data_IF_764697408513
#
_entry.id   IF_764697408513
#
_cell.length_a   1.000
_cell.length_b   1.000
_cell.length_c   1.000
_cell.angle_alpha   90.00
_cell.angle_beta   90.00
_cell.angle_gamma   90.00
#
_symmetry.space_group_name_H-M   'P 1'
#
loop_
_entity.id
_entity.type
_entity.pdbx_description
1 polymer ?
#
# COMPACT_ATOMS: atom_id res chain seq x y z
N UNK A 1 -15.95 4.65 -6.69
CA UNK A 1 -14.63 3.14 -6.20
C UNK A 1 -14.86 2.84 -5.27
N UNK A 2 -14.51 1.56 -5.40
CA UNK A 2 -14.52 0.41 -3.92
C UNK A 2 -13.18 0.56 -3.33
N UNK A 3 -13.02 0.92 -2.11
CA UNK A 3 -11.80 0.95 -1.60
C UNK A 3 -11.87 -0.11 -0.14
N UNK A 4 -10.30 -0.72 -0.65
CA UNK A 4 -9.91 -2.14 0.06
C UNK A 4 -10.96 -2.25 1.77
N UNK A 5 -10.29 -0.92 2.28
CA UNK A 5 -10.69 -0.99 3.87
C UNK A 5 -10.70 0.60 4.09
N UNK A 6 -12.68 0.88 4.44
CA UNK A 6 -13.13 1.65 4.14
C UNK A 6 -13.56 1.70 6.17
N UNK A 7 -13.14 2.90 7.06
CA UNK A 7 -13.28 3.44 8.50
C UNK A 7 -13.73 1.90 9.51
N UNK A 8 -12.75 1.96 10.39
CA UNK A 8 -12.80 2.05 11.58
C UNK A 8 -13.85 0.62 12.49
N UNK A 9 -13.95 -0.63 11.47
CA UNK A 9 -14.53 -1.66 12.12
C UNK A 9 -14.63 -3.15 11.35
N UNK A 10 -13.94 -3.21 10.46
CA UNK A 10 -13.63 -4.26 9.42
C UNK A 10 -12.38 -5.07 10.03
N UNK A 11 -12.04 -5.85 10.68
CA UNK A 11 -11.45 -6.97 10.75
C UNK A 11 -10.75 -7.30 9.47
N UNK A 12 -9.25 -7.33 9.05
CA UNK A 12 -9.21 -7.59 7.45
C UNK A 12 -9.42 -9.09 7.35
N UNK A 13 -10.11 -9.68 6.56
CA UNK A 13 -10.61 -10.74 6.45
C UNK A 13 -10.10 -11.09 4.46
N UNK A 14 -9.83 -12.28 4.40
CA UNK A 14 -9.35 -12.78 3.00
C UNK A 14 -9.81 -12.74 2.16
N UNK A 15 -11.43 -13.21 2.38
CA UNK A 15 -12.35 -13.38 1.54
C UNK A 15 -13.30 -11.94 0.66
N UNK A 16 -13.42 -11.48 2.13
CA UNK A 16 -14.23 -9.33 1.30
C UNK A 16 -12.53 -9.49 0.63
N UNK A 17 -11.42 -9.34 0.81
CA UNK A 17 -10.28 -8.76 -0.04
C UNK A 17 -9.98 -9.39 -1.40
N UNK A 18 -10.36 -10.50 -1.11
CA UNK A 18 -10.32 -11.11 -2.35
C UNK A 18 -11.33 -10.77 -3.31
N UNK A 19 -12.77 -10.48 -2.99
CA UNK A 19 -13.62 -10.28 -3.76
C UNK A 19 -13.59 -8.88 -3.71
N UNK A 20 -13.56 -7.73 -2.93
CA UNK A 20 -13.14 -6.57 -3.59
C UNK A 20 -12.09 -6.45 -4.94
N UNK A 21 -11.20 -7.13 -5.02
CA UNK A 21 -10.43 -7.11 -5.89
C UNK A 21 -10.76 -7.60 -7.14
N UNK A 22 -11.68 -8.79 -6.84
CA UNK A 22 -12.07 -9.23 -8.09
C UNK A 22 -13.24 -8.18 -8.68
N UNK A 23 -13.99 -7.33 -7.66
CA UNK A 23 -14.96 -6.80 -8.21
C UNK A 23 -14.16 -5.44 -8.72
N UNK A 24 -12.92 -5.06 -8.96
CA UNK A 24 -12.07 -4.18 -9.32
C UNK A 24 -11.87 -3.17 -8.43
N UNK A 25 -11.49 -3.54 -7.07
CA UNK A 25 -11.38 -2.35 -5.99
C UNK A 25 -9.43 -1.98 -6.19
N UNK A 26 -9.32 -0.35 -6.36
CA UNK A 26 -8.00 -0.12 -6.45
C UNK A 26 -7.54 -0.64 -5.24
N UNK A 27 -6.27 -1.22 -5.72
CA UNK A 27 -5.54 -1.81 -4.37
C UNK A 27 -4.17 -0.67 -3.97
N UNK A 28 -4.55 0.47 -4.63
CA UNK A 28 -4.09 1.90 -4.36
C UNK A 28 -4.80 3.18 -4.55
N UNK A 29 -5.44 2.64 -3.57
CA UNK A 29 -7.10 3.95 -3.30
C UNK A 29 -6.24 4.67 -1.83
N UNK A 30 -6.34 5.67 -2.04
CA UNK A 30 -5.77 6.36 -0.71
C UNK A 30 -7.38 6.94 -0.22
N UNK A 31 -7.22 6.26 1.41
CA UNK A 31 -8.13 7.54 2.14
C UNK A 31 -7.67 8.77 2.41
N UNK A 32 -8.60 9.23 3.15
CA UNK A 32 -8.24 10.71 4.01
C UNK A 32 -6.94 11.47 4.11
N UNK A 33 -5.96 10.15 4.80
CA UNK A 33 -4.75 10.36 5.26
C UNK A 33 -3.91 9.78 4.25
N UNK A 34 -4.31 10.03 3.19
CA UNK A 34 -3.17 8.99 1.90
C UNK A 34 -3.19 7.81 2.25
N UNK A 35 -3.21 6.90 3.18
CA UNK A 35 -2.96 5.57 3.42
C UNK A 35 -3.40 4.88 2.47
N UNK A 36 -2.63 4.25 1.54
CA UNK A 36 -3.14 2.99 1.08
C UNK A 36 -3.56 1.82 1.38
N UNK A 37 -4.64 0.89 0.99
CA UNK A 37 -4.78 -0.39 1.63
C UNK A 37 -3.42 -1.76 2.46
N UNK A 38 -2.42 -1.00 1.80
CA UNK A 38 -1.26 -1.49 2.52
C UNK A 38 -0.42 -0.77 3.54
N UNK A 39 -0.46 0.61 3.54
CA UNK A 39 -0.73 1.30 5.34
C UNK A 39 -1.90 0.76 6.11
N UNK A 40 -3.05 0.76 5.54
CA UNK A 40 -4.42 0.45 6.63
C UNK A 40 -3.51 -1.17 6.94
N UNK A 41 -3.10 -2.35 6.42
CA UNK A 41 -3.06 -3.61 6.83
C UNK A 41 -1.94 -3.55 7.64
N UNK A 42 -0.95 -2.83 7.05
CA UNK A 42 0.53 -2.52 8.71
C UNK A 42 0.09 -2.10 10.06
N UNK A 43 -0.83 -1.39 9.94
CA UNK A 43 -1.36 -0.85 10.95
C UNK A 43 -1.95 -2.10 11.74
N UNK A 44 -2.36 -3.09 11.07
CA UNK A 44 -3.23 -4.05 12.03
C UNK A 44 -2.73 -4.94 13.09
N UNK A 45 -2.94 -4.91 14.39
CA UNK A 45 -2.67 -5.55 15.07
C UNK A 45 -3.11 -6.65 15.48
N UNK A 46 -2.62 -8.34 14.57
CA UNK A 46 -3.76 -9.41 14.95
C UNK A 46 -3.80 -9.54 16.66
N UNK A 47 -5.14 -10.60 16.88
CA UNK A 47 -5.29 -11.13 18.29
C UNK A 47 -4.26 -11.97 17.92
N UNK A 48 -3.43 -12.70 19.28
CA UNK A 48 -2.29 -13.60 19.07
C UNK A 48 -2.52 -15.03 18.94
N UNK A 49 -3.15 -15.45 17.60
CA UNK A 49 -3.73 -16.69 17.38
C UNK A 49 -3.60 -16.85 16.36
N UNK A 50 -3.42 -18.11 16.21
CA UNK A 50 -2.42 -18.98 14.36
C UNK A 50 -2.89 -18.90 13.35
N UNK A 51 -4.03 -17.85 13.02
CA UNK A 51 -4.84 -17.60 12.07
C UNK A 51 -4.52 -16.27 11.70
N UNK A 52 -4.34 -15.53 12.61
CA UNK A 52 -4.15 -13.81 12.33
C UNK A 52 -3.05 -13.19 11.46
N UNK A 53 -1.94 -14.19 11.76
CA UNK A 53 -0.72 -14.28 10.88
C UNK A 53 -1.09 -14.64 9.59
N UNK A 54 -1.50 -15.51 9.58
CA UNK A 54 -1.53 -15.93 8.04
C UNK A 54 -2.49 -15.39 7.60
N UNK A 55 -3.86 -14.54 7.92
CA UNK A 55 -4.36 -13.72 7.31
C UNK A 55 -4.17 -12.30 6.62
N UNK A 56 -3.03 -11.87 7.83
CA UNK A 56 -2.30 -10.32 8.06
C UNK A 56 -1.67 -11.21 6.39
N UNK A 57 -0.32 -11.89 6.14
CA UNK A 57 0.36 -12.38 5.00
C UNK A 57 -0.44 -12.49 3.67
N UNK A 58 -1.78 -13.05 3.75
CA UNK A 58 -1.86 -13.35 2.42
C UNK A 58 -2.62 -12.06 2.08
N UNK A 59 -3.52 -11.40 2.73
CA UNK A 59 -3.96 -9.83 2.19
C UNK A 59 -2.99 -8.99 2.13
N UNK A 60 -1.68 -8.96 2.31
CA UNK A 60 -0.74 -8.33 1.90
C UNK A 60 -0.04 -8.79 0.41
N UNK A 61 0.35 -10.09 0.42
CA UNK A 61 0.50 -11.14 -0.90
C UNK A 61 -0.65 -10.04 -2.20
N UNK A 62 -2.20 -10.52 -1.86
CA UNK A 62 -2.93 -10.59 -2.55
C UNK A 62 -2.51 -9.18 -3.04
N UNK A 63 -2.21 -8.03 -2.12
CA UNK A 63 -2.17 -6.54 -2.72
C UNK A 63 -0.99 -6.60 -3.56
N UNK A 64 -0.26 -6.87 -3.25
CA UNK A 64 0.61 -7.02 -4.12
C UNK A 64 0.88 -7.63 -5.36
N UNK A 65 0.66 -8.73 -5.19
CA UNK A 65 0.07 -9.33 -6.85
C UNK A 65 -0.68 -8.79 -7.57
N UNK A 66 -1.54 -7.98 -6.48
CA UNK A 66 -2.67 -7.09 -7.75
C UNK A 66 -2.17 -5.70 -7.73
N UNK A 67 -0.74 -5.11 -7.71
CA UNK A 67 0.27 -4.27 -7.83
C UNK A 67 0.12 -3.41 -6.79
N UNK A 68 -0.34 -3.50 -5.79
CA UNK A 68 -0.19 -2.42 -4.70
C UNK A 68 1.46 -2.06 -4.76
N UNK A 69 1.60 -0.97 -5.02
CA UNK A 69 2.65 -0.04 -3.75
C UNK A 69 3.48 -0.20 -2.81
N UNK A 70 4.70 -0.37 -2.66
CA UNK A 70 4.74 -0.77 -1.62
C UNK A 70 6.02 0.70 -0.91
N UNK A 71 5.94 1.26 -1.32
CA UNK A 71 7.11 2.94 -1.19
C UNK A 71 6.16 3.47 -2.01
N UNK A 72 4.52 3.89 -2.08
CA UNK A 72 3.48 5.32 -1.85
C UNK A 72 4.24 5.53 -0.24
N UNK A 73 3.66 7.07 -0.25
CA UNK A 73 3.63 8.02 0.94
C UNK A 73 2.32 8.27 1.37
N UNK A 74 2.22 8.45 2.82
CA UNK A 74 0.69 8.81 3.35
C UNK A 74 0.91 10.54 3.18
N UNK A 75 0.25 11.34 3.77
CA UNK A 75 0.48 12.28 4.34
C UNK A 75 0.96 13.28 5.12
N UNK A 76 2.17 11.70 6.04
CA UNK A 76 2.86 12.11 7.16
C UNK A 76 4.50 11.80 6.60
N UNK A 77 4.33 11.72 4.67
CA UNK A 77 5.81 11.32 4.42
C UNK A 77 6.21 9.75 4.54
N UNK A 78 5.27 8.93 4.99
CA UNK A 78 5.59 7.22 5.79
C UNK A 78 4.89 6.28 4.54
N UNK A 79 5.75 5.42 4.80
CA UNK A 79 5.71 4.33 4.10
C UNK A 79 5.05 3.14 4.43
N UNK A 80 4.31 2.30 3.79
CA UNK A 80 3.42 1.30 4.54
C UNK A 80 4.67 0.40 5.87
N UNK A 81 5.28 0.25 5.21
CA UNK A 81 6.30 -0.55 6.55
C UNK A 81 6.92 0.77 7.54
N UNK A 82 6.85 1.85 6.94
CA UNK A 82 7.04 2.76 8.37
C UNK A 82 5.92 2.77 9.26
N UNK A 83 4.35 2.61 8.50
CA UNK A 83 3.33 2.39 10.03
C UNK A 83 3.15 1.08 10.44
N UNK A 84 3.98 0.12 10.29
CA UNK A 84 4.06 -1.22 10.56
C UNK A 84 3.71 -1.04 12.01
N UNK A 85 2.73 -1.46 13.13
CA UNK A 85 2.66 -0.89 14.66
C UNK A 85 3.21 -2.84 14.80
N UNK A 86 3.39 -3.83 14.58
CA UNK A 86 3.89 -5.25 14.66
C UNK A 86 4.70 -5.46 14.14
N UNK A 87 5.84 -5.93 14.63
CA UNK A 87 7.28 -6.86 14.15
C UNK A 87 7.05 -7.75 13.04
N UNK A 88 5.83 -8.19 13.27
CA UNK A 88 5.66 -9.34 12.23
C UNK A 88 4.91 -8.35 10.50
N UNK A 89 4.70 -7.49 10.45
CA UNK A 89 4.08 -6.55 9.51
C UNK A 89 5.04 -6.11 8.85
N UNK A 90 6.43 -5.49 9.50
CA UNK A 90 7.53 -4.61 9.50
C UNK A 90 8.09 -5.71 8.63
N UNK A 91 8.63 -6.73 9.23
CA UNK A 91 9.49 -8.07 8.41
C UNK A 91 8.74 -8.51 7.27
N UNK A 92 7.46 -8.73 7.45
CA UNK A 92 6.31 -9.50 6.07
C UNK A 92 6.77 -8.18 4.76
N UNK A 93 6.70 -6.63 5.15
CA UNK A 93 6.86 -5.77 4.17
C UNK A 93 7.56 -5.43 3.66
N UNK A 94 8.91 -5.43 5.05
CA UNK A 94 10.25 -5.73 4.49
C UNK A 94 10.86 -6.69 3.22
N UNK A 95 9.96 -8.23 3.49
CA UNK A 95 10.50 -9.14 3.12
C UNK A 95 10.35 -8.92 1.64
N UNK A 96 9.35 -8.12 1.14
CA UNK A 96 8.52 -8.30 0.08
C UNK A 96 8.92 -7.68 -0.67
N UNK A 97 10.08 -6.69 -0.40
CA UNK A 97 10.45 -5.50 -1.18
C UNK A 97 11.03 -5.73 -2.55
N UNK A 98 10.41 -6.05 -3.65
CA UNK A 98 10.60 -5.71 -5.03
C UNK A 98 10.00 -4.51 -5.59
N UNK A 99 10.54 -3.30 -5.43
CA UNK A 99 10.03 -2.20 -6.08
C UNK A 99 11.04 -2.18 -7.29
N UNK A 100 9.59 -1.88 -8.07
CA UNK A 100 10.06 -1.94 -9.89
C UNK A 100 11.25 0.03 -10.01
N UNK A 101 11.81 -0.65 -10.77
CA UNK A 101 12.72 0.64 -11.15
C UNK A 101 11.93 1.76 -11.53
N UNK A 102 10.61 1.78 -11.92
CA UNK A 102 9.62 2.87 -12.22
C UNK A 102 9.49 3.67 -10.77
N UNK A 103 9.12 2.87 -10.07
CA UNK A 103 9.34 3.34 -8.54
C UNK A 103 10.22 3.56 -8.07
N UNK A 104 11.20 3.37 -8.08
CA UNK A 104 12.54 3.66 -7.78
C UNK A 104 13.40 5.45 -8.51
N UNK A 105 12.63 5.35 -9.82
CA UNK A 105 12.65 6.54 -10.69
C UNK A 105 11.97 7.10 -9.80
N UNK A 106 10.29 7.20 -9.86
CA UNK A 106 9.79 8.23 -9.55
C UNK A 106 10.09 9.30 -8.06
N UNK A 107 10.23 7.79 -6.62
CA UNK A 107 11.12 8.94 -5.81
C UNK A 107 12.23 9.59 -5.70
N UNK A 108 12.97 8.69 -6.63
CA UNK A 108 14.42 10.05 -7.03
C UNK A 108 13.77 10.88 -7.54
N UNK A 109 13.03 11.05 -8.34
CA UNK A 109 12.75 12.48 -9.17
C UNK A 109 12.45 13.35 -8.05
N UNK A 110 10.96 13.15 -7.67
CA UNK A 110 10.53 13.11 -6.16
C UNK A 110 11.24 14.30 -5.08
N UNK A 111 12.50 13.23 -4.53
CA UNK A 111 13.40 13.34 -3.57
C UNK A 111 14.40 14.50 -4.36
N UNK A 112 14.42 14.74 -5.12
CA UNK A 112 15.76 15.61 -5.81
C UNK A 112 14.89 16.96 -6.19
N UNK A 113 13.69 17.16 -6.14
CA UNK A 113 12.74 18.27 -6.25
C UNK A 113 12.83 18.54 -7.89
N UNK A 114 13.19 17.58 -8.86
CA UNK A 114 13.36 18.11 -10.38
C UNK A 114 12.29 18.41 -10.84
N UNK A 115 12.08 19.40 -11.40
CA UNK A 115 11.11 19.93 -12.42
C UNK A 115 10.67 18.87 -13.42
N UNK A 116 9.91 18.08 -13.54
CA UNK A 116 9.73 17.21 -14.53
C UNK A 116 7.43 17.87 -15.15
N UNK A 117 7.04 18.39 -14.43
CA UNK A 117 5.70 18.97 -15.08
C UNK A 117 5.77 19.41 -16.56
N UNK A 118 6.53 19.80 -17.20
CA UNK A 118 6.40 20.36 -18.89
C UNK A 118 6.83 19.04 -19.43
N UNK A 119 7.25 18.15 -19.21
CA UNK A 119 8.09 17.27 -19.88
C UNK A 119 7.56 15.72 -19.80
N UNK A 120 6.42 15.56 -18.65
CA UNK A 120 5.83 14.08 -18.75
C UNK A 120 3.98 14.02 -18.91
N UNK A 121 3.54 13.12 -19.45
CA UNK A 121 2.14 12.71 -19.74
C UNK A 121 1.81 13.46 -18.20
N UNK A 122 -0.06 13.39 -18.55
CA UNK A 122 -0.77 13.48 -17.06
C UNK A 122 -0.57 11.93 -16.15
N UNK A 123 -0.51 10.97 -16.77
CA UNK A 123 -0.42 9.76 -16.08
C UNK A 123 1.01 9.25 -15.65
N UNK A 124 1.96 9.55 -16.19
CA UNK A 124 3.55 9.70 -15.94
C UNK A 124 3.30 10.86 -14.75
N UNK A 125 3.30 12.22 -14.40
CA UNK A 125 2.52 12.81 -13.27
C UNK A 125 2.39 12.06 -12.26
N UNK A 126 0.78 11.83 -12.47
CA UNK A 126 0.07 11.00 -11.15
C UNK A 126 0.88 9.87 -10.22
N UNK A 127 1.51 8.73 -11.65
CA UNK A 127 2.31 8.34 -10.75
C UNK A 127 3.65 8.63 -10.23
N UNK A 128 4.18 9.57 -10.44
CA UNK A 128 5.13 10.40 -9.94
C UNK A 128 4.68 10.80 -8.31
N UNK A 129 3.41 11.53 -8.12
CA UNK A 129 3.16 12.31 -7.06
C UNK A 129 2.41 11.42 -6.47
N UNK A 130 2.39 9.96 -6.45
CA UNK A 130 2.14 8.56 -5.32
C UNK A 130 3.19 8.52 -4.76
N UNK A 131 4.63 8.31 -5.08
CA UNK A 131 5.25 8.40 -4.49
C UNK A 131 6.71 9.41 -3.56
#
# INVERSE_FOLDING_TARGET
>A
MITIFGCDSLYPCEASTRLLIQCGADVNAFDQQRNTPLHIIAQWKPVETDGAFRTLQTIVRLLIDNGAHLDVVNSNDQTPQMCAETKTAETLLKSQTKISLKCITARYVKKLKIDYQPHVSKTLFDFIEIH
#
